data_IF_657913869132
#
_entry.id   IF_657913869132
#
_cell.length_a   1.000
_cell.length_b   1.000
_cell.length_c   1.000
_cell.angle_alpha   90.00
_cell.angle_beta   90.00
_cell.angle_gamma   90.00
#
_symmetry.space_group_name_H-M   'P 1'
#
loop_
_entity.id
_entity.type
_entity.pdbx_description
1 polymer ?
#
# COMPACT_ATOMS: atom_id res chain seq x y z
N UNK A 1 39.64 -17.35 -19.02
CA UNK A 1 39.57 -17.23 -18.06
C UNK A 1 38.77 -16.30 -17.45
N UNK A 2 38.00 -15.49 -18.29
CA UNK A 2 36.87 -14.21 -17.61
C UNK A 2 35.91 -14.93 -17.50
N UNK A 3 35.26 -16.59 -17.87
CA UNK A 3 33.58 -16.59 -17.62
C UNK A 3 33.86 -17.17 -16.79
N UNK A 4 35.23 -17.30 -15.50
CA UNK A 4 34.50 -18.29 -14.44
C UNK A 4 33.99 -17.38 -13.39
N UNK A 5 34.58 -16.11 -13.41
CA UNK A 5 33.77 -14.65 -12.73
C UNK A 5 32.78 -13.97 -12.92
N UNK A 6 32.48 -14.13 -13.97
CA UNK A 6 31.29 -13.26 -14.78
C UNK A 6 30.16 -14.24 -14.58
N UNK A 7 30.10 -15.80 -14.51
CA UNK A 7 29.00 -16.19 -14.06
C UNK A 7 28.27 -16.19 -12.74
N UNK A 8 29.53 -16.33 -12.04
CA UNK A 8 28.51 -16.14 -10.02
C UNK A 8 28.46 -14.46 -9.80
N UNK A 9 29.12 -13.75 -10.63
CA UNK A 9 28.77 -11.82 -10.56
C UNK A 9 27.18 -11.91 -11.09
N UNK A 10 27.72 -12.16 -12.21
CA UNK A 10 25.83 -12.05 -12.82
C UNK A 10 24.71 -12.34 -12.08
N UNK A 11 25.28 -13.95 -11.41
CA UNK A 11 24.07 -14.42 -10.36
C UNK A 11 23.80 -14.11 -9.08
N UNK A 12 24.56 -13.44 -8.22
CA UNK A 12 24.67 -12.67 -7.34
C UNK A 12 23.45 -11.15 -7.41
N UNK A 13 24.29 -10.73 -8.86
CA UNK A 13 22.95 -9.19 -8.98
C UNK A 13 21.86 -9.69 -9.37
N UNK A 14 21.84 -10.81 -10.20
CA UNK A 14 19.82 -11.36 -10.50
C UNK A 14 19.54 -11.84 -8.98
N UNK A 15 20.26 -12.41 -8.26
CA UNK A 15 19.71 -13.00 -7.06
C UNK A 15 19.18 -11.61 -6.27
N UNK A 16 20.34 -10.85 -6.10
CA UNK A 16 19.89 -9.29 -5.39
C UNK A 16 18.71 -8.35 -5.91
N UNK A 17 18.55 -8.19 -7.14
CA UNK A 17 17.21 -7.79 -8.34
C UNK A 17 16.38 -8.35 -7.58
N UNK A 18 16.32 -9.94 -7.72
CA UNK A 18 15.23 -10.62 -7.21
C UNK A 18 14.62 -10.39 -6.26
N UNK A 19 15.51 -10.04 -5.07
CA UNK A 19 15.20 -10.28 -3.28
C UNK A 19 14.19 -8.75 -3.13
N UNK A 20 15.44 -7.38 -4.01
CA UNK A 20 15.17 -6.16 -3.86
C UNK A 20 13.61 -6.21 -4.68
N UNK A 21 13.36 -6.71 -5.85
CA UNK A 21 12.24 -6.14 -6.23
C UNK A 21 10.82 -6.72 -5.37
N UNK A 22 11.63 -8.25 -4.86
CA UNK A 22 10.22 -8.95 -4.23
C UNK A 22 9.41 -8.27 -2.84
N UNK A 23 10.91 -7.63 -2.48
CA UNK A 23 10.59 -6.83 -0.96
C UNK A 23 10.06 -5.76 -1.32
N UNK A 24 10.48 -4.61 -1.99
CA UNK A 24 9.53 -3.65 -2.24
C UNK A 24 8.48 -3.54 -3.00
N UNK A 25 7.98 -4.68 -3.88
CA UNK A 25 6.61 -4.87 -4.19
C UNK A 25 5.58 -5.16 -2.92
N UNK A 26 6.40 -6.27 -1.93
CA UNK A 26 5.24 -6.53 -0.85
C UNK A 26 5.52 -5.29 0.13
N UNK A 27 6.49 -4.41 0.33
CA UNK A 27 6.22 -3.13 1.21
C UNK A 27 5.04 -2.44 0.59
N UNK A 28 5.20 -2.31 -0.47
CA UNK A 28 4.11 -1.23 -1.74
C UNK A 28 2.61 -2.22 -0.96
N UNK A 29 2.24 -3.39 -1.37
CA UNK A 29 1.46 -3.79 -0.87
C UNK A 29 0.93 -3.56 0.26
N UNK A 30 2.02 -3.77 1.23
CA UNK A 30 1.16 -3.50 2.47
C UNK A 30 1.09 -2.06 2.99
N UNK A 31 1.76 -0.95 2.28
CA UNK A 31 1.12 0.30 2.40
C UNK A 31 -0.13 1.04 1.68
N UNK A 32 -0.25 0.07 0.30
CA UNK A 32 -1.68 0.52 -0.06
C UNK A 32 -2.90 -0.16 0.98
N UNK A 33 -2.67 -1.45 1.16
CA UNK A 33 -3.53 -1.68 2.11
C UNK A 33 -3.52 -1.15 3.19
N UNK A 34 -2.83 -0.22 4.11
CA UNK A 34 -3.23 0.29 5.57
C UNK A 34 -3.74 1.57 4.73
N UNK A 35 -3.11 2.56 3.99
CA UNK A 35 -3.73 3.38 3.23
C UNK A 35 -5.52 3.49 2.88
N UNK A 36 -5.91 2.01 1.99
CA UNK A 36 -6.82 1.61 1.49
C UNK A 36 -8.02 1.20 3.11
N UNK A 37 -7.10 1.10 4.27
CA UNK A 37 -7.80 0.89 5.63
C UNK A 37 -8.15 2.28 5.88
N UNK A 38 -7.16 3.30 6.23
CA UNK A 38 -7.45 4.60 6.92
C UNK A 38 -8.44 5.06 6.18
N UNK A 39 -8.28 5.10 4.72
CA UNK A 39 -9.57 6.11 3.95
C UNK A 39 -10.58 4.65 4.40
N UNK A 40 -10.93 3.99 3.90
CA UNK A 40 -12.16 3.66 3.74
C UNK A 40 -12.91 2.38 4.60
N UNK A 41 -12.05 2.14 5.22
CA UNK A 41 -12.20 1.11 6.68
C UNK A 41 -11.90 -0.31 6.73
N UNK A 42 -11.89 -0.86 7.45
CA UNK A 42 -11.71 -2.34 7.60
C UNK A 42 -12.67 -3.06 7.25
N UNK A 43 -13.28 -3.58 6.47
CA UNK A 43 -14.62 -4.52 6.04
C UNK A 43 -14.80 -5.47 7.51
N UNK A 44 -13.90 -6.41 8.33
CA UNK A 44 -13.80 -7.01 9.12
C UNK A 44 -13.95 -6.41 10.16
N UNK A 45 -13.87 -5.14 10.60
CA UNK A 45 -13.84 -4.36 11.95
C UNK A 45 -14.88 -3.49 12.12
N UNK A 46 -15.98 -4.01 12.53
CA UNK A 46 -17.47 -3.01 12.23
C UNK A 46 -17.22 -1.75 12.90
N UNK A 47 -16.06 -1.16 13.74
CA UNK A 47 -16.20 -0.41 14.34
C UNK A 47 -15.40 1.32 13.67
N UNK A 48 -14.60 0.22 12.72
CA UNK A 48 -13.54 1.41 11.49
C UNK A 48 -14.01 1.61 10.54
N UNK A 49 -14.67 2.85 10.38
CA UNK A 49 -15.48 3.16 9.15
C UNK A 49 -14.55 4.11 8.15
N UNK A 50 -13.54 4.50 8.52
CA UNK A 50 -13.31 4.73 7.60
C UNK A 50 -12.56 6.76 7.99
N UNK A 51 -11.69 7.54 6.86
CA UNK A 51 -12.31 8.73 7.00
C UNK A 51 -12.83 9.33 6.03
N UNK A 52 -13.19 8.89 4.43
CA UNK A 52 -14.43 9.27 3.79
C UNK A 52 -15.44 9.09 4.09
N UNK A 53 -15.81 8.10 4.43
CA UNK A 53 -17.16 8.18 4.84
C UNK A 53 -17.46 8.60 6.24
N UNK A 54 -16.71 9.18 7.30
CA UNK A 54 -16.79 9.81 8.14
C UNK A 54 -17.05 11.49 7.70
N UNK A 55 -16.15 11.89 6.62
CA UNK A 55 -15.91 13.21 5.66
C UNK A 55 -17.39 13.07 5.64
N UNK A 56 -17.69 12.43 4.13
CA UNK A 56 -19.23 12.45 3.59
C UNK A 56 -20.19 12.37 4.69
N UNK A 57 -20.45 11.83 5.53
CA UNK A 57 -21.88 12.18 6.95
C UNK A 57 -21.49 13.37 7.24
N UNK A 58 -20.60 14.10 7.33
CA UNK A 58 -20.37 15.30 8.13
C UNK A 58 -20.73 16.21 6.61
N UNK A 59 -20.24 16.53 5.40
CA UNK A 59 -20.98 17.16 4.24
C UNK A 59 -22.40 17.32 4.46
N UNK A 60 -23.08 15.65 4.37
CA UNK A 60 -24.44 15.60 4.22
C UNK A 60 -24.84 16.20 5.50
N UNK A 61 -24.60 16.21 6.60
CA UNK A 61 -25.14 17.37 7.66
C UNK A 61 -25.00 18.71 7.91
N UNK A 62 -24.18 18.98 7.00
CA UNK A 62 -24.08 20.41 7.22
C UNK A 62 -24.86 21.25 5.78
N UNK A 63 -24.70 20.47 4.68
CA UNK A 63 -25.96 20.09 3.90
C UNK A 63 -27.10 20.88 4.22
N UNK A 64 -27.52 19.60 5.40
CA UNK A 64 -29.20 19.61 5.66
C UNK A 64 -29.09 20.81 6.72
N UNK A 65 -27.94 20.86 7.17
CA UNK A 65 -27.91 22.36 8.17
C UNK A 65 -27.94 23.58 7.31
N UNK A 66 -27.64 23.76 5.89
CA UNK A 66 -27.73 24.66 5.58
C UNK A 66 -26.32 25.59 5.83
N UNK A 67 -25.68 24.93 6.16
CA UNK A 67 -24.35 25.50 6.36
C UNK A 67 -23.20 25.63 5.36
N UNK A 68 -23.40 24.53 4.43
CA UNK A 68 -22.73 24.40 3.08
C UNK A 68 -22.81 25.02 2.24
#
# INVERSE_FOLDING_TARGET
>A
MTGGILVPAAATVTATAAIVTAGSAFGMYRAVKRHERALYGADNIDEWNGLVPKVSKHEEALEEEGLL
#
